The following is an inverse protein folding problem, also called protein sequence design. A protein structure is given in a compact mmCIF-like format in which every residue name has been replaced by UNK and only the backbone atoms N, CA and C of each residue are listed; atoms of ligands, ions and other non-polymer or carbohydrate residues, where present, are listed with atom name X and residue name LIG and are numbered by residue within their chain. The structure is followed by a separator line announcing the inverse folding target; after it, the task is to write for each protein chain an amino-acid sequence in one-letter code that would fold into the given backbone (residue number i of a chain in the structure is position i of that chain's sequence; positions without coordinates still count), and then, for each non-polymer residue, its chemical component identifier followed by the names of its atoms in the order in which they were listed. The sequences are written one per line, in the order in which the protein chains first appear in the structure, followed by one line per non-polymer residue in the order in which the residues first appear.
data_IF_343145785489
#
_entry.id   IF_343145785489
#
_cell.length_a   1.000
_cell.length_b   1.000
_cell.length_c   1.000
_cell.angle_alpha   90.00
_cell.angle_beta   90.00
_cell.angle_gamma   90.00
#
_symmetry.space_group_name_H-M   'P 1'
#
loop_
_entity.id
_entity.type
_entity.pdbx_description
1 polymer ?
#
# COMPACT_ATOMS: atom_id res chain seq x y z
N UNK A 1 -4.12 69.18 39.13
CA UNK A 1 -3.64 68.55 37.50
C UNK A 1 -3.75 67.13 37.52
N UNK A 2 -4.73 66.26 36.45
CA UNK A 2 -4.98 65.18 36.28
C UNK A 2 -4.97 64.85 35.24
N UNK A 3 -4.10 64.74 34.36
CA UNK A 3 -3.52 64.18 33.11
C UNK A 3 -4.26 62.74 32.61
N UNK A 4 -5.84 62.79 32.09
CA UNK A 4 -6.47 61.84 31.99
C UNK A 4 -6.14 61.29 30.55
N UNK A 5 -4.85 60.03 30.78
CA UNK A 5 -4.78 59.06 29.18
C UNK A 5 -6.15 58.68 29.09
N UNK A 6 -6.22 58.61 27.75
CA UNK A 6 -7.59 57.80 27.39
C UNK A 6 -6.74 56.90 26.19
N UNK A 7 -6.12 55.95 26.78
CA UNK A 7 -5.93 54.89 25.24
C UNK A 7 -7.15 54.07 25.37
N UNK A 8 -7.29 54.11 24.16
CA UNK A 8 -8.35 53.09 23.68
C UNK A 8 -7.60 51.94 23.14
N UNK A 9 -8.00 50.79 23.61
CA UNK A 9 -7.38 49.38 23.54
C UNK A 9 -7.58 48.76 21.94
N UNK A 10 -8.66 49.66 21.08
CA UNK A 10 -8.69 49.07 19.83
C UNK A 10 -8.42 49.16 19.11
N UNK A 11 -7.22 49.88 18.58
CA UNK A 11 -6.50 50.36 17.28
C UNK A 11 -5.01 49.17 16.84
N UNK A 12 -4.40 48.99 18.32
CA UNK A 12 -3.87 47.86 18.33
C UNK A 12 -3.92 46.40 18.29
N UNK A 13 -4.99 46.03 19.03
CA UNK A 13 -6.07 44.81 18.70
C UNK A 13 -6.00 44.39 17.42
N UNK A 14 -6.61 45.31 16.39
CA UNK A 14 -6.81 45.29 15.19
C UNK A 14 -5.82 44.77 14.16
N UNK A 15 -4.74 45.99 14.66
CA UNK A 15 -3.67 45.39 13.72
C UNK A 15 -2.60 44.30 13.99
N UNK A 16 -3.22 43.46 15.12
CA UNK A 16 -2.56 42.58 15.60
C UNK A 16 -2.85 41.04 14.78
N UNK A 17 -3.97 41.45 14.98
CA UNK A 17 -4.87 40.34 14.36
C UNK A 17 -4.78 40.24 12.86
N UNK A 18 -4.73 41.42 12.34
CA UNK A 18 -4.28 41.58 10.60
C UNK A 18 -3.19 40.98 10.37
N UNK A 19 -1.83 41.41 11.34
CA UNK A 19 -0.76 40.58 11.16
C UNK A 19 -0.35 39.15 11.03
N UNK A 20 -1.61 38.57 12.08
CA UNK A 20 -1.68 37.42 13.00
C UNK A 20 -2.37 36.29 10.99
N UNK A 21 -3.60 37.09 11.14
CA UNK A 21 -3.94 36.61 9.61
C UNK A 21 -2.74 36.91 8.38
N UNK A 22 -2.16 37.21 8.15
CA UNK A 22 -1.03 37.28 7.05
C UNK A 22 -0.20 35.96 7.54
N UNK A 23 0.01 35.62 8.80
CA UNK A 23 1.34 34.56 8.44
C UNK A 23 0.38 33.45 8.33
N UNK A 24 -0.63 33.03 7.94
CA UNK A 24 -1.58 31.79 7.55
C UNK A 24 -1.73 31.07 6.17
N UNK A 25 -0.09 32.38 5.17
CA UNK A 25 -0.18 32.08 4.08
C UNK A 25 0.47 30.62 3.99
N UNK A 26 -0.40 29.15 4.19
CA UNK A 26 0.41 27.97 3.90
C UNK A 26 0.83 28.00 2.41
N UNK A 27 2.60 28.24 2.40
CA UNK A 27 2.62 27.73 0.85
C UNK A 27 2.01 26.73 -0.03
N UNK A 28 1.07 26.63 -0.87
CA UNK A 28 0.72 25.43 -1.61
C UNK A 28 1.60 25.09 -2.31
N UNK A 29 2.79 24.40 -2.40
CA UNK A 29 4.18 24.14 -2.72
C UNK A 29 3.46 22.80 -4.34
N UNK A 30 2.40 23.89 -5.30
CA UNK A 30 2.17 23.11 -6.47
C UNK A 30 3.39 23.36 -7.23
N UNK A 31 3.57 22.58 -8.02
CA UNK A 31 4.30 22.56 -9.04
C UNK A 31 3.91 21.88 -10.85
N UNK A 32 4.42 22.68 -11.91
CA UNK A 32 4.18 22.42 -13.33
C UNK A 32 5.02 20.76 -13.42
N UNK A 33 4.60 19.89 -14.21
CA UNK A 33 5.07 18.62 -13.86
C UNK A 33 5.90 19.26 -15.43
N UNK A 34 7.06 19.19 -15.34
CA UNK A 34 7.94 19.34 -16.85
C UNK A 34 8.71 17.44 -17.66
N UNK A 35 8.42 16.61 -16.36
CA UNK A 35 8.57 15.11 -16.78
C UNK A 35 8.32 14.44 -15.43
N UNK A 36 7.81 13.27 -15.48
CA UNK A 36 7.39 12.26 -15.21
C UNK A 36 8.63 11.18 -14.86
N UNK A 37 9.16 10.50 -14.29
CA UNK A 37 10.21 9.73 -13.56
C UNK A 37 9.65 8.67 -12.91
N UNK A 38 9.54 7.33 -13.01
CA UNK A 38 9.14 6.15 -12.19
C UNK A 38 10.62 5.35 -12.08
N UNK A 39 10.39 5.00 -11.00
CA UNK A 39 11.78 4.12 -10.34
C UNK A 39 11.23 2.97 -9.92
N UNK A 40 11.85 2.02 -9.58
CA UNK A 40 11.90 0.55 -8.80
C UNK A 40 11.02 -0.18 -9.42
N UNK A 41 10.71 -0.05 -10.66
CA UNK A 41 10.07 -1.25 -11.41
C UNK A 41 10.78 -2.28 -11.90
N UNK A 42 10.82 -3.37 -11.85
CA UNK A 42 11.22 -4.98 -12.38
C UNK A 42 10.63 -5.86 -13.41
N UNK A 43 9.31 -5.77 -13.35
CA UNK A 43 8.06 -6.24 -14.06
C UNK A 43 7.27 -5.44 -14.88
N UNK A 44 6.96 -5.03 -14.05
CA UNK A 44 5.73 -4.14 -14.68
C UNK A 44 6.21 -2.57 -15.31
N UNK A 45 5.62 -2.75 -16.54
CA UNK A 45 5.56 -1.83 -17.67
C UNK A 45 5.62 -0.15 -17.03
N UNK A 46 6.81 0.24 -17.47
CA UNK A 46 6.30 1.83 -17.17
C UNK A 46 5.21 2.19 -17.71
N UNK A 47 4.43 1.88 -18.98
CA UNK A 47 3.33 2.45 -19.34
C UNK A 47 1.89 2.01 -18.29
N UNK A 48 2.22 0.85 -17.53
CA UNK A 48 1.13 0.71 -16.74
C UNK A 48 0.75 1.60 -15.29
N UNK A 49 2.34 2.12 -15.26
CA UNK A 49 2.69 3.62 -13.94
C UNK A 49 1.47 4.46 -14.55
N UNK A 50 2.25 4.89 -15.83
CA UNK A 50 1.39 6.26 -16.75
C UNK A 50 -0.01 5.92 -16.95
N UNK A 51 -0.48 4.91 -17.01
CA UNK A 51 -2.20 4.55 -17.16
C UNK A 51 -2.33 4.67 -15.79
N UNK A 52 -1.89 4.33 -15.18
CA UNK A 52 -2.91 4.76 -13.76
C UNK A 52 -2.25 5.99 -13.35
N UNK A 53 -1.94 6.89 -13.64
CA UNK A 53 -1.62 8.49 -12.85
C UNK A 53 -2.60 9.59 -13.84
N UNK A 54 -3.68 9.79 -13.20
CA UNK A 54 -4.41 10.78 -14.05
C UNK A 54 -4.01 12.23 -14.55
N UNK A 55 -2.52 12.22 -14.63
CA UNK A 55 -1.71 14.03 -14.64
C UNK A 55 -0.68 13.53 -15.66
N UNK A 56 -0.21 14.47 -16.60
CA UNK A 56 0.46 14.64 -17.44
C UNK A 56 1.54 15.64 -17.28
N UNK A 57 2.42 15.41 -18.04
CA UNK A 57 3.56 16.80 -18.54
C UNK A 57 2.50 18.00 -18.89
N UNK A 58 2.70 19.34 -17.54
CA UNK A 58 2.31 20.63 -18.16
C UNK A 58 0.74 20.69 -17.47
N UNK A 59 0.63 19.49 -16.22
CA UNK A 59 -0.73 19.81 -15.78
C UNK A 59 0.29 20.19 -14.05
N UNK A 60 -0.74 20.74 -13.10
CA UNK A 60 -0.15 21.55 -12.03
C UNK A 60 -0.33 20.76 -10.77
N UNK A 61 0.77 20.09 -10.35
CA UNK A 61 0.27 19.92 -9.03
C UNK A 61 0.82 19.81 -7.85
N UNK A 62 0.01 19.87 -7.30
CA UNK A 62 0.56 19.64 -5.35
C UNK A 62 -0.11 18.89 -4.06
N UNK A 63 -0.66 19.01 -3.51
CA UNK A 63 -0.30 18.11 -2.19
C UNK A 63 -1.58 17.31 -2.11
N UNK A 64 -2.60 17.77 -3.17
CA UNK A 64 -4.08 16.85 -3.11
C UNK A 64 -3.65 15.85 -4.08
N UNK A 65 -3.29 16.35 -5.00
CA UNK A 65 -2.73 15.58 -6.85
C UNK A 65 -1.93 14.35 -6.57
N UNK A 66 -0.49 14.47 -5.75
CA UNK A 66 0.26 13.41 -4.93
C UNK A 66 -0.76 12.49 -4.13
N UNK A 67 -1.61 12.77 -3.41
CA UNK A 67 -2.69 11.89 -2.87
C UNK A 67 -3.88 11.22 -4.09
N UNK A 68 -3.89 12.03 -4.53
CA UNK A 68 -4.64 11.03 -5.70
C UNK A 68 -3.92 10.43 -6.66
N UNK A 69 -2.72 10.27 -6.91
CA UNK A 69 -1.45 9.95 -7.72
C UNK A 69 -1.40 8.71 -6.66
N UNK A 70 -0.98 8.55 -5.66
CA UNK A 70 -0.70 7.68 -4.98
C UNK A 70 -1.81 6.62 -4.84
N UNK A 71 -3.00 7.12 -4.50
CA UNK A 71 -4.36 6.07 -4.56
C UNK A 71 -4.56 5.31 -5.89
N UNK A 72 -4.56 6.26 -6.92
CA UNK A 72 -4.47 5.44 -8.55
C UNK A 72 -3.13 4.67 -8.30
N UNK A 73 -2.19 4.75 -7.79
CA UNK A 73 -1.39 3.10 -7.98
C UNK A 73 -1.74 2.46 -7.22
N UNK A 74 -2.18 2.57 -5.89
CA UNK A 74 -2.58 1.78 -5.04
C UNK A 74 -3.59 0.94 -5.31
N UNK A 75 -5.05 1.60 -6.26
CA UNK A 75 -6.08 0.62 -6.58
C UNK A 75 -5.41 -0.50 -7.49
N UNK A 76 -4.52 -0.14 -8.36
CA UNK A 76 -3.93 -1.28 -9.12
C UNK A 76 -3.28 -3.00 -8.64
N UNK A 77 -3.05 -2.80 -7.21
CA UNK A 77 -2.48 -3.43 -6.63
C UNK A 77 -1.29 -4.16 -6.61
N UNK A 78 -0.61 -3.95 -7.88
CA UNK A 78 0.41 -4.85 -8.12
C UNK A 78 1.80 -3.66 -7.18
N UNK A 79 0.97 -2.68 -6.44
CA UNK A 79 2.84 -2.18 -5.34
C UNK A 79 2.12 -2.81 -4.37
N UNK A 80 3.33 -2.58 -3.80
CA UNK A 80 3.61 -3.00 -2.06
C UNK A 80 3.39 -1.43 -1.69
N UNK A 81 4.76 -0.69 -2.32
CA UNK A 81 4.81 0.44 -1.36
C UNK A 81 5.31 1.54 -2.68
N UNK A 82 4.26 2.86 -2.72
CA UNK A 82 4.17 3.95 -3.55
C UNK A 82 5.10 5.44 -3.06
N UNK A 83 6.22 5.64 -3.11
CA UNK A 83 6.37 6.65 -2.90
C UNK A 83 6.39 7.78 -3.93
N UNK A 84 5.83 9.52 -3.67
CA UNK A 84 5.74 9.91 -4.54
C UNK A 84 6.60 11.54 -4.08
N UNK A 85 7.69 12.45 -5.00
CA UNK A 85 8.76 13.03 -4.41
C UNK A 85 8.65 14.28 -5.81
N UNK A 86 9.24 15.17 -5.80
CA UNK A 86 9.82 15.73 -6.84
C UNK A 86 11.26 16.62 -6.90
N UNK A 87 11.67 16.31 -8.37
CA UNK A 87 13.09 16.72 -8.32
C UNK A 87 13.11 17.91 -9.22
N UNK A 88 13.00 19.46 -8.90
CA UNK A 88 13.07 20.20 -9.38
C UNK A 88 11.37 20.25 -9.75
N UNK A 89 11.27 20.26 -11.37
CA UNK A 89 9.91 20.36 -11.91
C UNK A 89 9.42 18.69 -12.33
N UNK A 90 10.07 18.24 -11.87
CA UNK A 90 10.08 16.36 -12.22
C UNK A 90 9.16 15.91 -11.46
N UNK A 91 8.45 15.10 -11.65
CA UNK A 91 7.21 14.25 -10.79
C UNK A 91 8.12 12.86 -10.97
N UNK A 92 8.66 12.41 -9.44
CA UNK A 92 9.82 11.12 -9.05
C UNK A 92 8.64 10.14 -8.69
N UNK A 93 8.03 8.95 -9.12
CA UNK A 93 7.57 7.90 -8.70
C UNK A 93 8.19 6.88 -8.64
N UNK A 94 8.40 6.61 -7.22
CA UNK A 94 9.42 5.29 -7.00
C UNK A 94 8.28 4.36 -6.27
N UNK A 95 8.11 3.00 -6.85
CA UNK A 95 7.63 2.14 -6.60
C UNK A 95 8.22 0.85 -6.21
N UNK A 96 7.73 0.07 -5.18
CA UNK A 96 7.82 -1.19 -5.03
C UNK A 96 7.12 -2.19 -5.16
N UNK A 97 7.17 -3.11 -5.78
CA UNK A 97 6.27 -3.91 -6.80
C UNK A 97 5.64 -4.98 -5.80
N UNK A 98 4.68 -5.46 -5.69
CA UNK A 98 4.30 -6.95 -5.13
C UNK A 98 5.26 -8.00 -6.02
N UNK A 99 5.24 -9.24 -5.03
CA UNK A 99 6.04 -10.44 -5.78
C UNK A 99 4.87 -11.22 -6.29
N UNK A 100 5.47 -11.77 -7.29
CA UNK A 100 4.76 -13.00 -7.89
C UNK A 100 4.71 -14.10 -7.24
N UNK A 101 3.68 -15.38 -6.93
CA UNK A 101 3.76 -16.25 -6.08
C UNK A 101 4.50 -17.44 -7.06
N UNK A 102 6.00 -17.63 -7.02
CA UNK A 102 6.28 -18.91 -7.54
C UNK A 102 6.04 -20.22 -7.51
N UNK A 103 5.83 -20.93 -6.31
CA UNK A 103 5.47 -21.98 -6.05
C UNK A 103 4.69 -22.31 -4.81
N UNK A 104 3.70 -22.92 -4.57
CA UNK A 104 3.19 -23.58 -3.15
C UNK A 104 3.03 -24.68 -2.82
N UNK A 105 3.42 -24.94 -1.99
CA UNK A 105 3.74 -26.74 -0.91
C UNK A 105 2.99 -26.79 0.49
N UNK A 106 2.57 -27.66 0.29
CA UNK A 106 1.85 -28.19 1.72
C UNK A 106 2.53 -29.37 1.59
N UNK A 107 2.49 -29.35 3.42
CA UNK A 107 3.35 -30.41 4.43
C UNK A 107 2.56 -30.86 5.68
N UNK A 108 2.13 -32.26 5.75
CA UNK A 108 1.84 -32.62 6.56
C UNK A 108 0.14 -32.98 6.97
N UNK A 109 -0.29 -32.45 5.86
CA UNK A 109 -2.19 -32.83 5.76
C UNK A 109 -2.63 -33.84 4.86
N UNK A 110 -2.88 -34.70 5.71
CA UNK A 110 -3.16 -35.99 5.60
C UNK A 110 -4.64 -36.01 5.19
N UNK A 111 -5.29 -35.70 6.17
CA UNK A 111 -6.89 -35.56 6.25
C UNK A 111 -7.57 -34.79 5.04
N UNK A 112 -6.99 -33.86 4.31
CA UNK A 112 -7.47 -32.95 3.23
C UNK A 112 -6.50 -33.19 2.15
N UNK A 113 -6.55 -33.59 1.11
CA UNK A 113 -6.28 -33.84 -0.08
C UNK A 113 -4.88 -32.65 -0.56
N UNK A 114 -3.77 -32.47 -0.82
CA UNK A 114 -3.24 -31.36 -1.25
C UNK A 114 -4.15 -30.77 -2.63
N UNK A 115 -4.47 -31.63 -3.61
CA UNK A 115 -5.35 -31.26 -4.74
C UNK A 115 -6.32 -30.24 -4.27
N UNK A 116 -7.14 -30.69 -3.24
CA UNK A 116 -8.63 -29.86 -2.67
C UNK A 116 -8.30 -28.68 -2.34
N UNK A 117 -6.88 -28.39 -1.23
CA UNK A 117 -5.91 -27.18 -1.11
C UNK A 117 -5.61 -26.32 -1.51
N UNK A 118 -4.96 -26.57 -2.89
CA UNK A 118 -4.88 -25.89 -4.09
C UNK A 118 -5.79 -25.79 -5.01
N UNK A 119 -7.34 -26.39 -5.17
CA UNK A 119 -8.07 -25.75 -5.63
C UNK A 119 -9.12 -24.43 -4.86
N UNK A 120 -9.10 -24.97 -3.32
CA UNK A 120 -9.28 -23.46 -2.48
C UNK A 120 -8.50 -22.17 -2.46
N UNK A 121 -7.16 -22.72 -2.86
CA UNK A 121 -6.36 -21.36 -3.03
C UNK A 121 -6.58 -20.67 -4.08
N UNK A 122 -6.60 -21.09 -5.37
CA UNK A 122 -7.38 -20.61 -6.62
C UNK A 122 -8.43 -19.88 -6.90
N UNK A 123 -9.32 -20.29 -6.05
CA UNK A 123 -10.51 -19.78 -5.71
C UNK A 123 -10.31 -18.75 -4.98
N UNK A 124 -9.33 -18.51 -4.37
CA UNK A 124 -9.27 -17.64 -3.19
C UNK A 124 -8.15 -16.30 -3.81
N UNK A 125 -7.75 -16.63 -5.29
CA UNK A 125 -6.58 -15.71 -5.47
C UNK A 125 -5.27 -15.83 -5.37
N UNK A 126 -5.17 -17.41 -4.87
CA UNK A 126 -3.84 -17.28 -4.18
C UNK A 126 -3.18 -18.57 -5.58
N UNK A 127 -2.45 -18.43 -6.17
CA UNK A 127 -2.18 -19.86 -7.46
C UNK A 127 -0.78 -19.22 -8.20
N UNK A 128 -0.37 -19.82 -8.52
CA UNK A 128 0.78 -19.87 -9.02
C UNK A 128 1.04 -18.66 -10.20
N UNK A 129 2.06 -17.75 -10.71
CA UNK A 129 2.16 -16.38 -11.39
C UNK A 129 1.17 -15.48 -10.90
N UNK A 130 0.34 -15.50 -9.63
CA UNK A 130 -0.49 -14.58 -9.51
C UNK A 130 0.35 -13.20 -8.88
N UNK A 131 -0.24 -12.58 -8.36
CA UNK A 131 0.54 -10.79 -7.20
C UNK A 131 0.31 -11.86 -5.78
N UNK A 132 1.31 -11.75 -5.19
CA UNK A 132 1.40 -12.81 -3.59
C UNK A 132 0.57 -11.22 -3.00
N UNK A 133 -0.11 -11.61 -1.88
CA UNK A 133 -0.62 -11.02 -1.14
C UNK A 133 -1.12 -11.31 0.33
N UNK A 134 -0.05 -10.96 1.50
CA UNK A 134 0.35 -11.85 3.19
C UNK A 134 -1.37 -11.49 3.29
N UNK A 135 -2.47 -10.95 3.08
CA UNK A 135 -3.31 -10.90 3.82
C UNK A 135 -4.47 -11.92 3.47
N UNK A 136 -4.47 -11.97 2.15
CA UNK A 136 -4.94 -13.40 1.68
C UNK A 136 -4.37 -14.55 1.85
N UNK A 137 -3.18 -15.07 2.56
CA UNK A 137 -2.88 -16.05 2.67
C UNK A 137 -2.92 -16.24 4.28
N UNK A 138 -2.41 -15.30 5.01
CA UNK A 138 -3.04 -15.28 6.37
C UNK A 138 -4.28 -15.19 6.38
N UNK A 139 -5.67 -14.95 5.88
CA UNK A 139 -7.10 -15.37 5.80
C UNK A 139 -7.44 -16.49 4.91
N UNK A 140 -6.80 -17.58 4.45
CA UNK A 140 -6.44 -18.52 4.17
C UNK A 140 -5.95 -19.64 5.18
N UNK A 141 -4.97 -19.15 5.66
CA UNK A 141 -4.43 -20.30 6.93
C UNK A 141 -5.65 -20.82 7.88
N UNK A 142 -6.06 -19.19 8.13
CA UNK A 142 -7.16 -19.15 9.49
C UNK A 142 -8.58 -19.97 9.03
N UNK A 143 -9.27 -19.75 7.43
CA UNK A 143 -10.19 -21.20 7.19
C UNK A 143 -9.73 -22.59 7.25
N UNK A 144 -8.93 -22.63 6.40
CA UNK A 144 -7.83 -23.90 6.82
C UNK A 144 -7.99 -24.37 7.97
N UNK A 145 -7.79 -23.72 9.03
CA UNK A 145 -7.79 -24.46 10.60
C UNK A 145 -8.82 -24.32 11.09
N UNK A 146 -9.69 -23.74 10.83
CA UNK A 146 -11.31 -23.36 11.08
C UNK A 146 -11.93 -24.74 10.36
N UNK A 147 -11.52 -25.31 9.17
CA UNK A 147 -11.54 -26.23 8.56
C UNK A 147 -11.13 -27.64 9.05
N UNK A 148 -10.38 -27.89 9.61
CA UNK A 148 -9.92 -28.98 10.63
C UNK A 148 -10.46 -29.07 11.87
N UNK A 149 -10.40 -27.51 12.40
CA UNK A 149 -10.87 -27.73 13.59
C UNK A 149 -13.00 -28.00 13.67
N UNK A 150 -13.31 -27.89 12.38
CA UNK A 150 -14.61 -28.24 12.18
C UNK A 150 -15.13 -29.87 12.00
N UNK A 151 -13.42 -30.93 11.95
CA UNK A 151 -13.95 -31.89 11.52
C UNK A 151 -13.18 -32.44 12.61
N UNK A 152 -13.56 -32.22 14.09
CA UNK A 152 -12.54 -32.32 15.26
C UNK A 152 -11.31 -32.60 15.58
N UNK A 153 -10.41 -31.95 14.77
CA UNK A 153 -9.12 -31.76 15.04
C UNK A 153 -8.74 -30.58 15.54
N UNK A 154 -9.48 -30.24 17.01
CA UNK A 154 -9.44 -29.03 17.58
C UNK A 154 -7.75 -28.65 17.87
N UNK A 155 -6.45 -29.74 18.16
CA UNK A 155 -5.12 -28.89 18.30
C UNK A 155 -4.47 -28.08 16.76
N UNK A 156 -5.42 -28.53 15.65
CA UNK A 156 -4.96 -27.77 14.22
C UNK A 156 -4.52 -26.81 14.22
N UNK A 157 -3.18 -26.83 13.97
CA UNK A 157 -2.24 -25.69 13.69
C UNK A 157 -1.93 -25.43 12.37
N UNK A 158 -2.12 -24.31 11.72
CA UNK A 158 -1.36 -24.11 9.62
C UNK A 158 0.33 -22.77 10.15
N UNK A 159 1.16 -23.34 9.71
CA UNK A 159 2.02 -22.25 9.69
C UNK A 159 2.48 -21.95 8.19
N UNK A 160 2.65 -20.93 7.87
CA UNK A 160 3.09 -20.00 6.76
C UNK A 160 4.36 -19.85 6.94
N UNK A 161 4.98 -19.95 6.12
CA UNK A 161 6.56 -19.64 5.38
C UNK A 161 7.05 -18.65 4.12
N UNK A 162 7.31 -17.87 4.24
CA UNK A 162 7.52 -17.40 3.27
C UNK A 162 9.23 -17.05 2.23
N UNK A 163 9.54 -17.73 1.32
CA UNK A 163 10.75 -17.72 0.74
C UNK A 163 10.95 -16.75 -0.56
N UNK A 164 11.90 -15.73 -0.36
CA UNK A 164 11.68 -14.83 -0.91
C UNK A 164 13.02 -15.18 -2.03
N UNK A 165 12.23 -15.31 -3.67
CA UNK A 165 13.59 -15.87 -4.55
C UNK A 165 13.58 -14.45 -5.49
N UNK A 166 14.28 -14.75 -6.53
CA UNK A 166 15.36 -13.61 -7.17
C UNK A 166 14.01 -13.07 -8.24
N UNK A 167 14.23 -12.35 -8.77
CA UNK A 167 12.79 -11.43 -9.71
C UNK A 167 12.07 -11.30 -9.23
N UNK A 168 11.81 -10.53 -7.96
CA UNK A 168 10.28 -10.42 -7.31
C UNK A 168 9.55 -11.52 -7.43
N UNK A 169 9.75 -12.80 -6.89
CA UNK A 169 9.34 -14.04 -6.43
C UNK A 169 8.80 -14.70 -5.12
N UNK A 170 8.03 -15.52 -4.58
CA UNK A 170 7.98 -15.66 -3.39
C UNK A 170 7.79 -17.45 -3.53
N UNK A 171 8.45 -18.43 -3.42
CA UNK A 171 7.69 -19.69 -2.63
C UNK A 171 7.38 -19.75 -1.39
N UNK A 172 6.15 -20.31 -1.15
CA UNK A 172 5.00 -20.34 0.35
C UNK A 172 5.06 -21.93 0.52
N UNK A 173 5.21 -21.70 1.63
CA UNK A 173 5.49 -23.14 2.14
C UNK A 173 4.23 -22.84 3.42
N UNK A 174 3.38 -24.01 3.21
CA UNK A 174 2.15 -24.14 4.47
C UNK A 174 2.45 -25.66 4.99
N UNK A 175 2.69 -25.68 6.17
CA UNK A 175 2.95 -26.65 6.89
C UNK A 175 1.61 -27.07 7.68
N UNK A 176 1.23 -28.46 7.62
CA UNK A 176 -0.20 -28.43 8.24
C UNK A 176 0.25 -29.40 9.59
N UNK A 177 -0.79 -29.31 10.91
CA UNK A 177 -0.27 -29.92 11.91
C UNK A 177 -1.42 -30.20 12.43
N UNK A 178 -1.96 -31.25 11.99
CA UNK A 178 -3.43 -31.94 12.32
C UNK A 178 -3.77 -31.81 13.56
N UNK A 179 -3.28 -32.07 14.46
CA UNK A 179 -3.58 -32.36 15.82
C UNK A 179 -4.19 -33.71 15.89
N UNK A 180 -4.76 -34.08 16.96
CA UNK A 180 -5.05 -35.84 17.44
C UNK A 180 -6.58 -34.73 17.19
N UNK A 181 -7.55 -36.35 17.00
CA UNK A 181 -8.82 -36.70 16.76
C UNK A 181 -9.66 -36.58 17.86
#
# INVERSE_FOLDING_TARGET
FVVKLKDSPGKYARSLILLVTLLYCTSSFAFVISDIRVEGLQRVSAGTVFGAVPYSVGDNVGAEEIRTIARSLFQTETFDDVQIGRDGNVLVIVVKERPTIDSIEFEGNKAIKTEALIEGLQGSGLSEGQIFKKVTLDQIASDLERQYVSQGRYDANIETTIENLPRNRVAIKVDVYEGNV
#
